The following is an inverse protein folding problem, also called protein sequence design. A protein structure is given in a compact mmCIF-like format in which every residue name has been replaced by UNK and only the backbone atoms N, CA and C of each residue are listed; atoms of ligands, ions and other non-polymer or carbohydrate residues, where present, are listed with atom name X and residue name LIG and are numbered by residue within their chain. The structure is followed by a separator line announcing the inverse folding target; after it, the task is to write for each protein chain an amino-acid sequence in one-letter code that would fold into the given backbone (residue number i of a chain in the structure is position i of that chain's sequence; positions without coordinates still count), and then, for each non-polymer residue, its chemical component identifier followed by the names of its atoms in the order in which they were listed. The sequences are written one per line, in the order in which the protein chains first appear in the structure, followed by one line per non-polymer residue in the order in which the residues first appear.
data_IF_359496993835
#
_entry.id   IF_359496993835
#
_cell.length_a   1.000
_cell.length_b   1.000
_cell.length_c   1.000
_cell.angle_alpha   90.00
_cell.angle_beta   90.00
_cell.angle_gamma   90.00
#
_symmetry.space_group_name_H-M   'P 1'
#
loop_
_entity.id
_entity.type
_entity.pdbx_description
1 polymer ?
#
# COMPACT_ATOMS: atom_id res chain seq x y z
N UNK A 1 -12.73 13.08 14.09
CA UNK A 1 -11.68 12.06 13.53
C UNK A 1 -13.03 11.57 12.12
N UNK A 2 -12.91 12.04 11.09
CA UNK A 2 -13.60 11.77 9.75
C UNK A 2 -13.35 9.83 9.76
N UNK A 3 -14.61 8.92 8.94
CA UNK A 3 -14.38 7.89 8.96
C UNK A 3 -13.22 7.42 7.89
N UNK A 4 -13.46 8.29 6.77
CA UNK A 4 -12.20 7.87 5.98
C UNK A 4 -10.76 8.24 6.68
N UNK A 5 -10.58 8.92 7.46
CA UNK A 5 -9.28 8.66 8.70
C UNK A 5 -9.24 7.55 9.41
N UNK A 6 -10.48 7.27 9.83
CA UNK A 6 -10.28 6.30 10.83
C UNK A 6 -9.88 5.05 9.96
N UNK A 7 -10.24 4.30 8.51
CA UNK A 7 -10.18 3.61 7.73
C UNK A 7 -8.68 3.75 6.91
N UNK A 8 -8.21 4.60 6.79
CA UNK A 8 -6.98 5.13 6.38
C UNK A 8 -6.05 4.50 7.40
N UNK A 9 -5.98 4.92 8.61
CA UNK A 9 -5.32 4.48 9.94
C UNK A 9 -5.49 2.95 9.91
N UNK A 10 -6.45 2.39 9.87
CA UNK A 10 -6.56 0.72 9.83
C UNK A 10 -6.11 -0.02 8.79
N UNK A 11 -6.41 0.62 7.39
CA UNK A 11 -5.29 0.37 6.67
C UNK A 11 -4.07 -0.13 6.69
N UNK A 12 -3.49 1.32 6.89
CA UNK A 12 -1.49 0.94 7.56
C UNK A 12 -1.59 0.09 8.45
N UNK A 13 -1.99 0.07 9.97
CA UNK A 13 -2.31 -1.04 10.83
C UNK A 13 -2.44 -2.33 10.07
N UNK A 14 -3.32 -2.69 9.32
CA UNK A 14 -3.43 -4.25 8.54
C UNK A 14 -2.38 -4.88 7.54
N UNK A 15 -1.96 -3.23 7.22
CA UNK A 15 -0.20 -3.60 6.26
C UNK A 15 0.47 -4.04 6.84
N UNK A 16 1.41 -3.12 8.26
CA UNK A 16 2.18 -3.42 9.03
C UNK A 16 1.72 -5.04 9.33
N UNK A 17 0.45 -5.43 9.84
CA UNK A 17 0.49 -6.84 10.51
C UNK A 17 0.42 -7.78 9.41
N UNK A 18 0.26 -8.02 8.52
CA UNK A 18 0.48 -8.75 7.00
C UNK A 18 2.14 -8.75 6.96
N UNK A 19 2.62 -7.87 7.03
CA UNK A 19 4.34 -7.86 7.21
C UNK A 19 4.82 -8.62 8.12
N UNK A 20 4.23 -8.38 9.63
CA UNK A 20 4.80 -8.78 10.87
C UNK A 20 4.47 -10.16 10.53
N UNK A 21 3.90 -10.77 10.12
CA UNK A 21 2.92 -12.33 10.31
C UNK A 21 4.48 -12.96 8.92
N UNK A 22 4.54 -12.36 8.05
CA UNK A 22 5.57 -12.57 7.02
C UNK A 22 7.17 -12.16 7.65
N UNK A 23 7.80 -11.92 9.17
CA UNK A 23 8.61 -11.65 9.49
C UNK A 23 9.33 -10.65 9.33
N UNK A 24 8.76 -9.74 8.78
CA UNK A 24 9.49 -8.76 8.54
C UNK A 24 9.37 -7.42 10.06
N UNK A 25 10.34 -7.08 10.13
CA UNK A 25 10.85 -6.08 10.86
C UNK A 25 10.14 -4.52 10.86
N UNK A 26 9.35 -3.93 11.11
CA UNK A 26 8.75 -3.05 10.85
C UNK A 26 9.09 -1.24 11.50
N UNK A 27 9.84 -0.31 11.05
CA UNK A 27 10.58 0.96 11.66
C UNK A 27 9.34 1.80 10.99
N UNK A 28 8.97 3.13 11.58
CA UNK A 28 8.77 4.16 10.87
C UNK A 28 9.31 4.51 9.94
N UNK A 29 9.15 5.11 8.79
CA UNK A 29 9.92 6.24 7.78
C UNK A 29 10.35 7.64 8.42
N UNK A 30 11.81 7.62 8.40
CA UNK A 30 12.41 9.11 9.45
C UNK A 30 12.33 9.55 8.40
N UNK A 31 12.30 10.29 7.23
CA UNK A 31 13.13 10.97 6.52
C UNK A 31 14.56 12.12 6.74
N UNK A 32 15.11 12.08 6.66
CA UNK A 32 16.37 12.52 6.68
C UNK A 32 16.10 13.74 5.51
N UNK A 33 15.67 13.53 4.80
CA UNK A 33 15.41 14.85 3.07
C UNK A 33 14.29 15.09 3.10
N UNK A 34 13.64 16.33 2.92
CA UNK A 34 12.75 16.88 2.79
C UNK A 34 11.59 16.21 2.42
N UNK A 35 10.40 16.35 2.47
CA UNK A 35 9.58 15.61 1.80
C UNK A 35 8.81 15.91 0.37
N UNK A 36 8.22 14.96 -0.13
CA UNK A 36 7.43 15.11 -1.89
C UNK A 36 6.61 16.30 -0.91
N UNK A 37 6.50 17.53 -1.57
CA UNK A 37 5.24 18.55 -1.50
C UNK A 37 4.56 18.11 -2.36
N UNK A 38 3.24 17.78 -2.20
CA UNK A 38 2.19 16.99 -3.23
C UNK A 38 0.75 18.09 -2.96
N UNK A 39 0.67 19.09 -3.19
CA UNK A 39 -0.27 20.15 -3.11
C UNK A 39 0.35 20.67 -1.58
N UNK A 40 -0.49 20.98 -0.49
CA UNK A 40 -0.42 21.03 1.19
C UNK A 40 -0.23 20.12 1.60
N UNK A 41 -0.09 19.01 1.20
CA UNK A 41 0.29 17.49 1.78
C UNK A 41 1.47 17.16 1.55
N UNK A 42 2.25 16.90 2.60
CA UNK A 42 3.80 15.93 2.38
C UNK A 42 3.55 14.64 2.74
N UNK A 43 4.17 14.19 1.36
CA UNK A 43 3.96 12.69 0.68
C UNK A 43 5.19 11.79 1.16
N UNK A 44 5.31 10.86 2.01
CA UNK A 44 6.41 10.08 2.30
C UNK A 44 5.95 8.87 2.77
N UNK A 45 7.15 7.95 2.49
CA UNK A 45 6.79 6.11 3.17
C UNK A 45 5.85 6.37 4.41
N UNK A 46 4.81 5.90 4.37
CA UNK A 46 4.49 5.07 5.97
C UNK A 46 5.83 4.82 6.81
N UNK A 47 5.96 3.10 6.40
CA UNK A 47 7.48 2.56 7.36
C UNK A 47 8.57 1.96 6.08
N UNK A 48 9.39 1.44 6.77
CA UNK A 48 9.95 0.39 6.04
C UNK A 48 9.90 -1.01 6.94
N UNK A 49 10.34 -1.51 5.87
CA UNK A 49 10.25 -2.82 6.56
C UNK A 49 11.75 -3.91 6.20
N UNK A 50 12.45 -4.56 6.89
CA UNK A 50 13.52 -5.11 6.97
C UNK A 50 13.30 -6.78 7.22
N UNK A 51 13.37 -7.68 5.98
CA UNK A 51 13.63 -8.97 6.64
C UNK A 51 14.38 -9.64 7.43
N UNK A 52 14.00 -10.62 8.18
CA UNK A 52 15.25 -10.79 9.15
C UNK A 52 16.12 -12.10 8.27
N UNK A 53 17.62 -11.90 8.61
CA UNK A 53 18.80 -12.55 8.05
C UNK A 53 19.12 -11.34 8.28
N UNK A 54 20.78 -12.08 7.87
CA UNK A 54 22.35 -11.90 7.71
C UNK A 54 22.10 -10.88 6.58
N UNK A 55 21.71 -10.57 5.42
CA UNK A 55 21.90 -9.57 4.11
C UNK A 55 20.11 -9.27 4.47
N UNK A 56 19.49 -9.19 5.21
CA UNK A 56 17.67 -8.82 4.96
C UNK A 56 17.31 -7.49 4.11
N UNK A 57 16.78 -7.95 3.36
CA UNK A 57 16.39 -7.53 2.50
C UNK A 57 15.64 -6.10 2.91
N UNK A 58 15.97 -4.67 2.66
CA UNK A 58 14.90 -3.59 3.15
C UNK A 58 14.22 -3.25 2.14
N UNK A 59 12.90 -2.63 2.30
CA UNK A 59 11.72 -2.35 1.28
C UNK A 59 10.93 -0.89 2.42
N UNK A 60 10.83 -0.28 1.32
CA UNK A 60 10.21 1.04 1.85
C UNK A 60 8.38 1.04 1.35
N UNK A 61 7.36 1.05 1.73
CA UNK A 61 6.45 0.64 1.66
C UNK A 61 5.52 2.15 2.19
N UNK A 62 4.71 2.62 1.28
CA UNK A 62 3.76 3.25 1.19
C UNK A 62 2.28 3.00 1.54
N UNK A 63 1.24 3.24 2.06
CA UNK A 63 -0.36 2.20 2.52
C UNK A 63 -1.04 3.06 2.17
N UNK A 64 -1.85 3.31 1.17
CA UNK A 64 -3.19 4.17 1.47
C UNK A 64 -4.59 3.40 1.17
N UNK A 65 -5.51 3.91 1.89
CA UNK A 65 -6.90 3.26 1.78
C UNK A 65 -7.95 4.19 0.31
N UNK A 66 -8.56 3.33 -0.46
CA UNK A 66 -9.00 4.12 -1.61
C UNK A 66 -10.24 3.41 -2.05
N UNK A 67 -11.41 4.30 -1.96
CA UNK A 67 -12.89 3.10 -1.82
C UNK A 67 -12.74 2.45 -3.38
N UNK A 68 -11.92 2.73 -4.36
CA UNK A 68 -11.68 1.78 -5.55
C UNK A 68 -10.06 2.12 -6.42
N UNK A 69 -9.60 0.95 -5.95
CA UNK A 69 -8.36 1.12 -5.88
C UNK A 69 -8.08 1.13 -8.25
N UNK A 70 -8.74 0.85 -8.54
CA UNK A 70 -8.84 1.11 -9.96
C UNK A 70 -9.11 2.47 -10.42
N UNK A 71 -10.26 3.04 -10.06
CA UNK A 71 -10.70 4.72 -10.25
C UNK A 71 -8.94 5.60 -9.80
N UNK A 72 -9.12 5.29 -8.86
CA UNK A 72 -7.43 5.84 -8.32
C UNK A 72 -6.33 5.25 -8.99
N UNK A 73 -5.90 4.55 -9.62
CA UNK A 73 -4.50 4.38 -10.41
C UNK A 73 -4.92 4.64 -11.87
N UNK A 74 -6.14 5.00 -11.98
CA UNK A 74 -6.34 5.32 -13.54
C UNK A 74 -6.46 6.90 -13.31
N UNK A 75 -7.28 7.86 -12.46
CA UNK A 75 -6.47 9.25 -12.64
C UNK A 75 -5.12 9.73 -12.32
N UNK A 76 -4.68 8.87 -11.52
CA UNK A 76 -2.78 9.02 -10.99
C UNK A 76 -2.22 8.49 -13.25
N UNK A 77 -2.35 7.94 -13.49
CA UNK A 77 -1.98 7.50 -14.51
C UNK A 77 -2.26 8.52 -15.58
N UNK A 78 -3.84 8.98 -15.60
CA UNK A 78 -4.25 10.41 -16.83
C UNK A 78 -2.84 11.49 -16.33
N UNK A 79 -3.01 11.73 -14.99
CA UNK A 79 -2.07 12.80 -14.18
C UNK A 79 -0.50 12.72 -15.06
N UNK A 80 -0.37 11.38 -15.49
CA UNK A 80 1.20 11.40 -15.62
C UNK A 80 2.41 12.15 -14.85
N UNK A 81 2.63 13.14 -15.58
CA UNK A 81 4.06 13.45 -14.42
C UNK A 81 3.62 13.94 -13.27
N UNK A 82 2.71 14.71 -13.42
CA UNK A 82 2.26 15.89 -12.24
C UNK A 82 1.26 14.89 -11.07
N UNK A 83 1.50 13.25 -11.36
CA UNK A 83 0.74 12.07 -10.55
C UNK A 83 1.48 12.36 -9.01
N UNK A 84 1.12 11.44 -8.01
CA UNK A 84 1.80 11.02 -6.56
C UNK A 84 3.01 10.12 -7.36
N UNK A 85 2.24 9.25 -8.36
CA UNK A 85 3.27 8.09 -8.11
C UNK A 85 4.41 8.24 -9.11
N UNK A 86 3.99 9.11 -9.97
CA UNK A 86 5.57 9.52 -11.21
C UNK A 86 6.89 10.18 -10.15
N UNK A 87 5.78 11.46 -9.31
CA UNK A 87 6.81 12.29 -8.23
C UNK A 87 7.46 11.39 -7.05
N UNK A 88 6.89 10.23 -7.05
CA UNK A 88 7.21 9.43 -5.69
C UNK A 88 8.17 8.11 -5.93
N UNK A 89 7.92 7.53 -7.24
CA UNK A 89 9.15 6.92 -7.94
C UNK A 89 10.57 7.37 -8.00
N UNK A 90 10.49 8.89 -8.81
CA UNK A 90 11.72 9.50 -8.61
C UNK A 90 12.84 9.72 -7.63
N UNK A 91 11.56 9.95 -6.12
CA UNK A 91 12.16 10.01 -5.17
C UNK A 91 12.91 8.52 -4.43
N UNK A 92 12.02 7.55 -4.82
CA UNK A 92 11.94 6.51 -3.97
C UNK A 92 11.36 5.36 -4.79
N UNK A 93 12.53 4.89 -6.29
CA UNK A 93 12.37 3.97 -6.86
C UNK A 93 11.86 2.38 -6.67
N UNK A 94 12.40 2.32 -5.43
CA UNK A 94 11.89 0.79 -5.18
C UNK A 94 10.57 0.55 -3.78
N UNK A 95 10.07 1.58 -3.79
CA UNK A 95 8.90 1.81 -2.88
C UNK A 95 7.72 1.00 -3.63
N UNK A 96 7.52 0.53 -2.46
CA UNK A 96 5.97 -0.46 -3.13
C UNK A 96 4.54 0.56 -2.05
N UNK A 97 3.98 0.92 -3.25
CA UNK A 97 2.43 1.70 -3.11
C UNK A 97 1.80 0.69 -2.68
N UNK A 98 1.08 0.21 -1.47
CA UNK A 98 0.01 -0.50 -1.38
C UNK A 98 -1.28 0.42 -1.16
N UNK A 99 -2.42 -0.17 -1.97
CA UNK A 99 -3.63 0.15 -1.91
C UNK A 99 -4.21 -0.71 -1.59
N UNK A 100 -4.95 -0.55 -0.20
CA UNK A 100 -5.97 -0.89 0.36
C UNK A 100 -7.67 -0.33 -0.01
N UNK A 101 -8.55 -1.83 0.08
CA UNK A 101 -9.72 -1.46 -0.48
C UNK A 101 -10.78 -2.34 0.05
N UNK A 102 -12.17 -2.11 0.65
CA UNK A 102 -13.03 -2.76 1.33
C UNK A 102 -13.81 -3.15 -0.06
N UNK A 103 -13.96 -2.75 -1.48
CA UNK A 103 -14.40 -2.90 -2.32
C UNK A 103 -13.72 -3.33 -3.44
N UNK A 104 -12.69 -4.56 -3.17
CA UNK A 104 -12.27 -5.23 -4.57
C UNK A 104 -12.69 -5.13 -5.59
N UNK A 105 -12.13 -5.09 -6.88
CA UNK A 105 -13.16 -5.68 -8.19
C UNK A 105 -13.19 -7.68 -8.11
N UNK A 106 -13.51 -7.93 -8.69
CA UNK A 106 -13.70 -9.68 -8.68
C UNK A 106 -12.76 -10.22 -8.73
N UNK A 107 -12.49 -11.07 -8.32
CA UNK A 107 -11.26 -12.06 -8.28
C UNK A 107 -9.80 -11.36 -7.55
N UNK A 108 -10.00 -9.86 -7.54
CA UNK A 108 -8.63 -9.16 -6.47
C UNK A 108 -8.72 -9.15 -5.48
N UNK A 109 -7.70 -8.56 -4.71
CA UNK A 109 -7.45 -9.01 -3.46
C UNK A 109 -7.86 -7.27 -2.88
N UNK A 110 -8.41 -6.99 -1.18
CA UNK A 110 -8.59 -5.89 -0.90
C UNK A 110 -7.12 -5.44 -0.80
N UNK A 111 -5.76 -5.76 -0.82
CA UNK A 111 -4.59 -5.55 -0.65
C UNK A 111 -3.83 -5.69 -2.24
N UNK A 112 -3.86 -4.60 -3.12
CA UNK A 112 -2.96 -4.36 -3.97
C UNK A 112 -1.64 -3.83 -3.78
N UNK A 113 -0.81 -3.66 -4.49
CA UNK A 113 0.35 -3.24 -4.61
C UNK A 113 1.08 -2.52 -6.00
N UNK A 114 1.86 -1.76 -6.10
CA UNK A 114 2.72 -0.97 -7.09
C UNK A 114 3.96 -1.54 -6.85
N UNK A 115 4.80 -2.15 -7.39
CA UNK A 115 6.41 -2.27 -6.76
C UNK A 115 7.34 -1.34 -8.28
N UNK A 116 7.62 0.01 -7.74
CA UNK A 116 7.67 0.89 -8.30
C UNK A 116 9.29 0.47 -9.37
N UNK A 117 9.95 -0.22 -8.40
CA UNK A 117 11.22 -1.21 -8.58
C UNK A 117 11.19 -1.78 -10.02
N UNK A 118 9.69 -2.38 -10.13
CA UNK A 118 9.78 -3.67 -11.26
C UNK A 118 8.94 -2.96 -12.50
N UNK A 119 8.47 -1.79 -12.82
CA UNK A 119 7.72 -1.22 -13.57
C UNK A 119 9.06 -0.60 -14.69
N UNK A 120 8.52 -0.47 -16.19
CA UNK A 120 9.51 -0.71 -17.05
C UNK A 120 9.08 1.41 -17.33
N UNK A 121 9.82 2.21 -17.90
CA UNK A 121 9.69 3.52 -18.30
C UNK A 121 8.95 3.35 -19.37
N UNK A 122 7.52 3.85 -19.28
CA UNK A 122 6.53 4.61 -20.55
C UNK A 122 5.59 3.67 -19.87
N UNK A 123 5.89 2.51 -18.98
CA UNK A 123 4.38 1.92 -19.03
C UNK A 123 3.52 2.55 -18.09
N UNK A 124 2.26 2.42 -17.92
CA UNK A 124 1.44 3.13 -17.14
C UNK A 124 1.27 2.13 -15.90
N UNK A 125 0.73 2.76 -14.71
CA UNK A 125 0.67 2.37 -13.09
C UNK A 125 0.06 0.95 -13.18
N UNK A 126 0.34 0.00 -12.64
CA UNK A 126 -0.84 -1.04 -12.68
C UNK A 126 -0.42 -1.85 -11.31
N UNK A 127 -1.89 -2.18 -10.62
CA UNK A 127 -1.47 -3.39 -9.49
C UNK A 127 -1.75 -4.54 -9.36
N UNK A 128 -0.62 -5.11 -8.81
CA UNK A 128 -0.91 -6.31 -8.52
C UNK A 128 -1.26 -6.69 -7.25
N UNK A 129 -1.55 -7.87 -6.76
CA UNK A 129 -2.29 -8.34 -5.79
C UNK A 129 -0.84 -8.78 -4.76
N UNK A 130 -0.79 -8.31 -3.37
CA UNK A 130 0.45 -8.22 -2.71
C UNK A 130 0.65 -9.58 -3.10
N UNK A 131 0.29 -10.54 -2.66
CA UNK A 131 0.95 -12.35 -2.38
C UNK A 131 1.50 -12.84 -4.03
N UNK A 132 0.71 -11.37 -5.01
CA UNK A 132 2.00 -12.08 -6.13
C UNK A 132 3.42 -11.30 -6.13
N UNK A 133 3.51 -10.22 -5.60
CA UNK A 133 4.87 -9.92 -5.21
C UNK A 133 5.95 -11.11 -4.58
N UNK A 134 6.37 -12.03 -4.75
CA UNK A 134 7.07 -13.31 -4.42
C UNK A 134 8.43 -13.10 -3.80
N UNK A 135 8.81 -11.80 -4.01
CA UNK A 135 9.93 -11.51 -3.10
C UNK A 135 9.80 -10.83 -1.98
N UNK A 136 8.82 -10.48 -1.54
CA UNK A 136 8.00 -10.30 -0.35
C UNK A 136 7.62 -11.20 0.72
N UNK A 137 7.42 -12.30 -0.10
CA UNK A 137 7.09 -13.55 0.88
C UNK A 137 6.11 -13.66 1.05
N UNK A 138 4.98 -12.71 0.97
CA UNK A 138 4.06 -12.88 1.90
C UNK A 138 2.73 -13.95 1.09
N UNK A 139 2.23 -14.63 1.96
CA UNK A 139 1.90 -15.79 1.32
C UNK A 139 0.54 -15.28 1.73
N UNK A 140 -0.59 -16.32 1.23
CA UNK A 140 -2.31 -15.69 0.02
C UNK A 140 -2.93 -16.56 1.92
N UNK A 141 -2.89 -17.08 2.54
CA UNK A 141 -3.37 -17.03 3.91
C UNK A 141 -3.27 -16.00 4.79
N UNK A 142 -2.04 -15.37 5.00
CA UNK A 142 -2.16 -14.21 5.41
C UNK A 142 -3.02 -12.97 4.82
N UNK A 143 -3.27 -13.19 3.32
CA UNK A 143 -3.79 -11.81 2.90
C UNK A 143 -5.58 -12.34 3.55
N UNK A 144 -5.65 -13.82 2.85
CA UNK A 144 -7.31 -14.06 3.21
C UNK A 144 -7.67 -13.69 4.54
N UNK A 145 -6.64 -13.74 5.93
CA UNK A 145 -7.36 -13.70 7.31
C UNK A 145 -7.71 -12.26 7.18
N UNK A 146 -7.10 -11.17 6.90
CA UNK A 146 -6.75 -10.06 6.58
C UNK A 146 -7.68 -9.37 6.07
N UNK A 147 -8.13 -10.54 5.03
CA UNK A 147 -9.15 -9.43 3.95
C UNK A 147 -10.64 -9.37 4.89
N UNK A 148 -10.76 -10.76 5.51
CA UNK A 148 -11.56 -10.99 6.31
C UNK A 148 -12.10 -10.13 7.78
N UNK A 149 -10.58 -9.58 8.40
CA UNK A 149 -10.81 -8.94 9.24
C UNK A 149 -11.13 -7.00 8.74
N UNK A 150 -10.83 -7.02 7.91
CA UNK A 150 -11.28 -5.70 6.21
C UNK A 150 -12.54 -5.64 6.71
N UNK A 151 -13.19 -6.64 5.98
CA UNK A 151 -14.47 -6.88 5.43
C UNK A 151 -15.67 -6.50 6.67
N UNK A 152 -15.08 -7.32 8.16
CA UNK A 152 -15.65 -7.41 9.09
C UNK A 152 -15.50 -6.13 10.05
N UNK A 153 -14.27 -5.18 9.97
CA UNK A 153 -14.10 -3.67 10.87
C UNK A 153 -14.46 -3.04 9.89
N UNK A 154 -14.89 -2.76 8.52
CA UNK A 154 -15.43 -1.61 7.67
C UNK A 154 -16.75 -1.89 8.06
N UNK A 155 -17.05 -3.10 7.80
CA UNK A 155 -18.89 -3.55 8.21
C UNK A 155 -19.15 -2.53 9.84
N UNK A 156 -18.66 -3.23 10.49
CA UNK A 156 -18.92 -2.60 11.31
C UNK A 156 -18.68 -1.49 11.75
N UNK A 157 -17.79 0.06 11.44
CA UNK A 157 -17.63 1.24 11.05
C UNK A 157 -18.53 1.88 10.28
N UNK A 158 -19.46 1.07 9.56
CA UNK A 158 -20.61 1.47 8.44
C UNK A 158 -21.70 1.33 8.94
N UNK A 159 -21.90 0.39 9.95
CA UNK A 159 -22.93 0.11 10.41
C UNK A 159 -23.84 -0.61 9.71
N UNK A 160 -23.49 -0.94 8.27
CA UNK A 160 -23.47 -2.34 7.74
C UNK A 160 -23.79 -3.57 8.55
N UNK A 161 -25.08 -3.93 8.70
CA UNK A 161 -24.66 -5.64 9.38
C UNK A 161 -24.32 -6.68 8.37
N UNK A 162 -23.47 -7.35 9.04
CA UNK A 162 -22.61 -8.35 8.08
C UNK A 162 -23.94 -9.21 7.34
#
# INVERSE_FOLDING_TARGET
MDLLEVKSRIAEALVESIFRRARYQISPFRNHASPLRFGREDFSPDFRVTSEGENGAEFLVEVKYRPSAYQFVSVENQRGERSIFYMARRQWPNLYFVLVTDRPEAGRSCFQAIAFGAMRPGEPFRTVDVVELKELKIFQHNIEDHEELIRRIFSLLTGAAP
#
